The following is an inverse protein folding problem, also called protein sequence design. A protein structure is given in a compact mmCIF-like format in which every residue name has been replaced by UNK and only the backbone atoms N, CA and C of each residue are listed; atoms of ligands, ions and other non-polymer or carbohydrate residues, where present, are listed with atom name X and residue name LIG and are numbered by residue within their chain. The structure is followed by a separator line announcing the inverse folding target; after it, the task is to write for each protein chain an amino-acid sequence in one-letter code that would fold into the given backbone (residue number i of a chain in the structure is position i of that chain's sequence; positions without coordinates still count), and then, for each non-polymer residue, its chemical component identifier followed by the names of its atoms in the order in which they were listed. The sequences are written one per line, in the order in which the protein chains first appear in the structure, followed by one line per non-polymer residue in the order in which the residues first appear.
data_IF_814365748043
#
_entry.id   IF_814365748043
#
_cell.length_a   1.000
_cell.length_b   1.000
_cell.length_c   1.000
_cell.angle_alpha   90.00
_cell.angle_beta   90.00
_cell.angle_gamma   90.00
#
_symmetry.space_group_name_H-M   'P 1'
#
loop_
_entity.id
_entity.type
_entity.pdbx_description
1 polymer ?
#
# COMPACT_ATOMS: atom_id res chain seq x y z
N UNK A 1 -21.17 29.78 56.23
CA UNK A 1 -20.15 28.91 55.22
C UNK A 1 -20.28 29.46 53.52
N UNK A 2 -19.02 29.67 52.98
CA UNK A 2 -18.87 30.73 52.30
C UNK A 2 -19.27 30.16 50.83
N UNK A 3 -20.32 30.24 50.27
CA UNK A 3 -21.09 30.12 49.23
C UNK A 3 -20.24 30.85 47.97
N UNK A 4 -19.41 31.66 47.86
CA UNK A 4 -18.61 32.53 47.07
C UNK A 4 -17.18 31.25 46.48
N UNK A 5 -16.66 30.70 48.01
CA UNK A 5 -15.92 30.63 47.51
C UNK A 5 -16.14 28.78 46.62
N UNK A 6 -17.42 28.67 46.81
CA UNK A 6 -17.71 27.07 46.31
C UNK A 6 -18.30 27.31 44.83
N UNK A 7 -19.11 28.71 44.53
CA UNK A 7 -18.89 28.74 42.99
C UNK A 7 -17.82 29.04 42.48
N UNK A 8 -16.44 29.49 43.02
CA UNK A 8 -15.41 29.41 42.35
C UNK A 8 -14.40 27.90 42.24
N UNK A 9 -14.54 27.04 42.50
CA UNK A 9 -14.08 25.81 42.54
C UNK A 9 -15.28 25.16 41.62
N UNK A 10 -16.30 25.60 41.48
CA UNK A 10 -17.19 24.50 40.52
C UNK A 10 -16.80 25.24 39.29
N UNK A 11 -16.47 26.72 39.20
CA UNK A 11 -16.00 27.07 37.90
C UNK A 11 -14.97 26.83 37.24
N UNK A 12 -13.98 26.77 38.02
CA UNK A 12 -12.46 26.35 38.09
C UNK A 12 -12.77 24.78 37.21
N UNK A 13 -13.60 23.64 38.06
CA UNK A 13 -13.47 22.58 37.43
C UNK A 13 -14.28 22.33 36.43
N UNK A 14 -15.58 23.42 36.01
CA UNK A 14 -15.78 23.21 34.77
C UNK A 14 -15.31 23.69 33.38
N UNK A 15 -14.37 24.29 33.58
CA UNK A 15 -13.25 25.41 32.81
C UNK A 15 -12.21 24.29 32.86
N UNK A 16 -11.75 23.31 33.41
CA UNK A 16 -11.11 21.88 33.27
C UNK A 16 -11.28 21.25 32.31
N UNK A 17 -13.10 20.71 32.76
CA UNK A 17 -13.21 19.38 31.93
C UNK A 17 -13.55 19.93 30.98
N UNK A 18 -13.51 21.41 30.49
CA UNK A 18 -14.29 22.07 29.07
C UNK A 18 -12.74 21.87 28.18
N UNK A 19 -11.55 22.73 28.97
CA UNK A 19 -10.09 22.11 28.58
C UNK A 19 -10.43 20.66 27.88
N UNK A 20 -9.86 19.51 28.68
CA UNK A 20 -9.92 18.54 28.81
C UNK A 20 -10.89 18.13 27.71
N UNK A 21 -11.85 18.43 27.34
CA UNK A 21 -13.02 17.81 26.08
C UNK A 21 -12.55 18.43 24.81
N UNK A 22 -11.75 19.52 24.79
CA UNK A 22 -11.20 20.31 23.57
C UNK A 22 -9.95 19.48 23.45
N UNK A 23 -9.15 19.07 23.96
CA UNK A 23 -7.98 18.83 23.76
C UNK A 23 -8.27 17.16 23.38
N UNK A 24 -8.94 16.29 23.80
CA UNK A 24 -9.63 15.12 23.36
C UNK A 24 -10.00 15.17 21.64
N UNK A 25 -11.12 16.13 21.73
CA UNK A 25 -11.62 16.81 20.18
C UNK A 25 -10.42 17.11 19.12
N UNK A 26 -9.62 17.24 19.61
CA UNK A 26 -8.60 18.10 18.88
C UNK A 26 -7.19 16.71 18.54
N UNK A 27 -7.04 16.05 19.41
CA UNK A 27 -6.16 15.43 19.65
C UNK A 27 -7.07 13.50 19.10
N UNK A 28 -7.87 13.41 19.49
CA UNK A 28 -8.81 11.76 19.07
C UNK A 28 -8.88 11.87 17.15
N UNK A 29 -8.91 13.13 16.70
CA UNK A 29 -9.16 12.84 14.97
C UNK A 29 -7.42 12.54 14.95
N UNK A 30 -6.47 13.43 15.34
CA UNK A 30 -5.29 12.91 14.79
C UNK A 30 -4.56 11.69 15.54
N UNK A 31 -5.24 11.03 16.45
CA UNK A 31 -4.73 9.91 16.60
C UNK A 31 -5.35 8.36 15.64
N UNK A 32 -6.32 8.40 15.39
CA UNK A 32 -7.07 8.14 14.80
C UNK A 32 -7.14 8.01 13.13
N UNK A 33 -6.94 9.49 12.47
CA UNK A 33 -6.35 9.73 11.34
C UNK A 33 -5.16 9.49 11.29
N UNK A 34 -4.44 9.51 12.09
CA UNK A 34 -2.90 9.29 11.83
C UNK A 34 -2.79 7.38 11.53
N UNK A 35 -3.63 6.50 11.96
CA UNK A 35 -3.81 4.90 11.98
C UNK A 35 -4.36 5.12 10.22
N UNK A 36 -5.61 5.71 10.78
CA UNK A 36 -6.54 5.50 9.02
C UNK A 36 -5.43 6.00 8.24
N UNK A 37 -4.91 7.38 7.90
CA UNK A 37 -3.90 7.93 7.26
C UNK A 37 -2.76 7.02 7.30
N UNK A 38 -2.16 5.77 8.09
CA UNK A 38 -1.30 5.27 8.00
C UNK A 38 -2.29 4.21 6.82
N UNK A 39 -3.32 3.63 7.18
CA UNK A 39 -3.84 2.30 6.06
C UNK A 39 -4.39 3.14 4.66
N UNK A 40 -4.08 4.69 4.78
CA UNK A 40 -4.61 5.53 3.33
C UNK A 40 -3.28 5.77 2.73
N UNK A 41 -1.90 5.97 3.27
CA UNK A 41 -0.83 6.32 2.80
C UNK A 41 0.39 5.27 2.62
N UNK A 42 0.32 4.33 3.84
CA UNK A 42 1.55 3.22 4.54
C UNK A 42 1.38 1.80 3.18
N UNK A 43 0.40 1.98 1.85
CA UNK A 43 0.68 0.80 1.05
C UNK A 43 0.97 0.93 -0.23
N UNK A 44 2.39 1.66 -0.16
CA UNK A 44 3.08 2.51 -1.46
C UNK A 44 4.07 1.17 -1.67
N UNK A 45 4.69 0.31 -0.95
CA UNK A 45 5.93 -0.73 -1.11
C UNK A 45 4.97 -1.73 -1.73
N UNK A 46 6.08 -2.02 -2.89
CA UNK A 46 6.29 -2.98 -3.57
C UNK A 46 5.50 -4.10 -3.70
N UNK A 47 5.96 -4.73 -2.13
CA UNK A 47 5.62 -5.79 -1.77
C UNK A 47 4.15 -5.90 -1.51
N UNK A 48 3.98 -5.54 -0.61
CA UNK A 48 2.03 -4.81 -0.64
C UNK A 48 1.40 -4.77 -1.57
N UNK A 49 1.68 -3.95 -2.60
CA UNK A 49 1.23 -3.28 -4.07
C UNK A 49 0.89 -5.00 -4.74
N UNK A 50 2.16 -5.51 -4.48
CA UNK A 50 2.30 -6.69 -5.33
C UNK A 50 0.95 -8.22 -4.73
N UNK A 51 0.83 -8.38 -3.63
CA UNK A 51 0.30 -9.08 -2.71
C UNK A 51 -1.36 -8.74 -2.30
N UNK A 52 -1.46 -7.44 -2.60
CA UNK A 52 -2.79 -7.22 -2.46
C UNK A 52 -3.77 -7.68 -3.65
N UNK A 53 -3.18 -7.19 -4.55
CA UNK A 53 -3.62 -7.27 -6.29
C UNK A 53 -3.40 -8.74 -7.08
N UNK A 54 -4.48 -9.32 -7.75
CA UNK A 54 -4.43 -10.23 -8.84
C UNK A 54 -3.53 -9.18 -10.14
N UNK A 55 -2.98 -9.99 -10.14
CA UNK A 55 -1.87 -9.64 -11.70
C UNK A 55 -2.28 -10.11 -12.66
N UNK A 56 -2.95 -10.16 -14.20
CA UNK A 56 -2.46 -11.13 -14.99
C UNK A 56 -1.47 -10.23 -16.05
N UNK A 57 -0.82 -11.58 -16.61
CA UNK A 57 0.04 -11.14 -17.54
C UNK A 57 -0.25 -10.17 -18.76
N UNK A 58 -0.06 -9.52 -19.10
CA UNK A 58 -0.83 -8.54 -20.70
C UNK A 58 0.15 -8.76 -21.71
N UNK A 59 1.17 -8.38 -21.54
CA UNK A 59 2.00 -8.75 -22.73
C UNK A 59 3.88 -8.93 -22.46
N UNK A 60 4.47 -9.85 -23.10
CA UNK A 60 6.33 -9.66 -22.82
C UNK A 60 7.17 -9.22 -24.01
N UNK A 61 8.18 -8.65 -23.16
CA UNK A 61 9.06 -8.49 -24.36
C UNK A 61 10.63 -9.27 -24.09
N UNK A 62 10.79 -10.48 -25.24
CA UNK A 62 11.80 -10.98 -24.74
C UNK A 62 12.79 -10.64 -25.76
N UNK A 63 14.52 -10.56 -25.51
CA UNK A 63 15.31 -10.72 -26.11
C UNK A 63 15.79 -11.71 -27.09
N UNK A 64 15.15 -12.28 -26.46
CA UNK A 64 14.95 -14.00 -27.67
C UNK A 64 13.71 -14.31 -28.37
N UNK A 65 12.98 -13.09 -28.66
CA UNK A 65 11.24 -13.47 -29.35
C UNK A 65 10.68 -14.36 -28.69
N UNK A 66 10.46 -14.88 -27.49
CA UNK A 66 9.68 -15.79 -26.72
C UNK A 66 8.44 -15.71 -27.11
N UNK A 67 7.41 -16.60 -27.16
CA UNK A 67 5.88 -16.47 -26.82
C UNK A 67 5.61 -15.70 -25.47
N UNK A 68 4.50 -14.74 -25.11
CA UNK A 68 4.50 -15.03 -24.16
C UNK A 68 4.17 -15.78 -23.21
N UNK A 69 3.98 -17.00 -23.42
CA UNK A 69 3.84 -18.53 -22.82
C UNK A 69 4.64 -18.35 -22.24
N UNK A 70 5.91 -18.08 -22.77
CA UNK A 70 7.23 -18.51 -22.39
C UNK A 70 8.01 -18.01 -22.12
N UNK A 71 7.29 -16.76 -21.50
CA UNK A 71 8.28 -15.47 -20.46
C UNK A 71 8.66 -15.83 -19.48
N UNK A 72 10.08 -16.39 -18.81
CA UNK A 72 10.71 -16.48 -17.56
C UNK A 72 9.92 -15.82 -16.80
N UNK A 73 9.74 -14.58 -16.91
CA UNK A 73 9.29 -13.88 -15.60
C UNK A 73 7.53 -13.96 -15.18
N UNK A 74 7.29 -14.84 -16.11
CA UNK A 74 5.08 -15.23 -15.50
C UNK A 74 5.03 -15.48 -14.30
N UNK A 75 5.75 -16.28 -13.78
CA UNK A 75 5.61 -17.09 -12.62
C UNK A 75 6.07 -16.07 -11.20
N UNK A 76 7.48 -14.98 -11.93
CA UNK A 76 8.06 -14.64 -11.16
C UNK A 76 7.04 -13.44 -10.03
N UNK A 77 5.94 -13.33 -10.35
CA UNK A 77 5.26 -12.54 -10.04
C UNK A 77 4.48 -13.25 -8.68
N UNK A 78 4.25 -14.87 -8.69
CA UNK A 78 3.82 -15.55 -8.03
C UNK A 78 4.96 -16.26 -7.09
N UNK A 79 6.47 -16.17 -7.00
CA UNK A 79 7.33 -17.02 -6.34
C UNK A 79 8.18 -16.48 -6.07
N UNK A 80 8.12 -15.02 -5.94
CA UNK A 80 9.06 -14.17 -5.19
C UNK A 80 9.31 -14.39 -3.35
N UNK A 81 10.14 -14.22 -2.44
CA UNK A 81 9.73 -14.46 -1.18
C UNK A 81 9.78 -13.08 -0.48
N UNK A 82 10.67 -12.12 -1.09
CA UNK A 82 10.77 -10.82 -0.60
C UNK A 82 11.19 -9.65 -2.21
N UNK A 83 9.80 -8.18 -2.09
CA UNK A 83 10.11 -7.44 -2.42
C UNK A 83 11.06 -6.47 -1.77
N UNK A 84 11.96 -5.48 -2.08
CA UNK A 84 12.70 -4.39 -1.65
C UNK A 84 11.62 -3.05 -1.76
N UNK A 85 12.16 -2.19 -1.23
CA UNK A 85 11.22 -0.68 -1.36
C UNK A 85 11.58 -0.24 -2.82
N UNK A 86 13.25 -0.68 -3.64
CA UNK A 86 13.28 -0.20 -4.58
C UNK A 86 13.08 -1.27 -6.02
N UNK A 87 12.25 -2.18 -5.59
CA UNK A 87 11.39 -3.14 -6.72
C UNK A 87 12.26 -4.31 -6.67
N UNK A 88 13.26 -4.65 -5.94
CA UNK A 88 14.08 -5.75 -6.66
C UNK A 88 13.86 -6.93 -5.75
N UNK A 89 13.71 -8.14 -6.81
CA UNK A 89 12.59 -9.07 -6.25
C UNK A 89 13.81 -10.28 -6.05
N UNK A 90 13.59 -10.72 -4.79
CA UNK A 90 14.59 -12.27 -3.91
C UNK A 90 13.68 -13.20 -3.99
N UNK A 91 14.36 -14.31 -4.46
CA UNK A 91 13.71 -15.71 -4.13
C UNK A 91 15.16 -16.56 -3.12
N UNK A 92 14.54 -16.97 -2.06
CA UNK A 92 15.41 -17.33 -1.08
C UNK A 92 16.44 -16.01 -1.01
N UNK A 93 17.47 -16.40 -1.18
CA UNK A 93 18.83 -15.11 -1.12
C UNK A 93 19.23 -14.79 -2.41
N UNK A 94 18.61 -15.16 -3.36
CA UNK A 94 18.70 -14.48 -4.88
C UNK A 94 18.11 -13.45 -5.52
N UNK A 95 18.89 -12.86 -5.75
CA UNK A 95 18.29 -11.72 -6.71
C UNK A 95 18.00 -12.29 -8.39
N UNK A 96 16.45 -11.98 -8.35
CA UNK A 96 15.90 -13.13 -9.43
C UNK A 96 15.49 -11.52 -10.73
N UNK A 97 15.37 -11.05 -10.27
CA UNK A 97 14.05 -9.50 -10.88
C UNK A 97 14.03 -8.08 -10.18
N UNK A 98 13.53 -7.38 -11.11
CA UNK A 98 13.39 -6.18 -10.36
C UNK A 98 11.57 -5.52 -10.91
N UNK A 99 11.05 -5.38 -10.39
CA UNK A 99 9.46 -5.15 -10.34
C UNK A 99 9.36 -3.39 -10.63
N UNK A 100 8.62 -2.92 -11.32
CA UNK A 100 8.84 -1.53 -11.48
C UNK A 100 6.74 -1.41 -11.44
N UNK A 101 6.98 -0.05 -10.71
CA UNK A 101 5.39 0.40 -10.99
C UNK A 101 4.99 1.24 -11.35
N UNK A 102 4.35 1.30 -13.15
CA UNK A 102 3.85 1.85 -13.82
C UNK A 102 3.07 2.94 -13.75
N UNK A 103 1.41 2.14 -13.23
CA UNK A 103 0.48 2.86 -12.63
C UNK A 103 0.15 2.14 -11.56
N UNK A 104 0.28 2.64 -10.23
CA UNK A 104 -0.52 1.84 -8.96
C UNK A 104 -2.27 1.58 -9.06
N UNK A 105 -2.24 0.67 -8.78
CA UNK A 105 -4.18 -0.02 -8.75
C UNK A 105 -4.83 1.33 -7.63
N UNK A 106 -6.11 1.24 -8.21
CA UNK A 106 -7.16 1.75 -7.34
C UNK A 106 -7.57 1.29 -6.19
N UNK A 107 -7.34 1.48 -4.37
CA UNK A 107 -8.04 0.09 -4.15
C UNK A 107 -9.46 0.00 -3.57
N UNK A 108 -10.28 0.65 -4.33
CA UNK A 108 -12.25 0.75 -3.90
C UNK A 108 -12.20 0.91 -5.22
N UNK A 109 -12.06 0.07 -6.20
CA UNK A 109 -12.82 0.06 -7.77
C UNK A 109 -13.57 -1.38 -7.76
N UNK A 110 -14.75 -0.92 -6.71
CA UNK A 110 -15.50 -2.06 -6.68
C UNK A 110 -16.61 -1.93 -8.05
N UNK A 111 -17.11 -1.48 -8.95
CA UNK A 111 -17.34 -1.00 -9.68
C UNK A 111 -17.23 -2.08 -11.24
N UNK A 112 -15.37 -2.34 -11.25
CA UNK A 112 -15.05 -2.87 -12.60
C UNK A 112 -14.09 -3.96 -12.32
N UNK A 113 -13.99 -4.62 -13.19
CA UNK A 113 -12.62 -5.81 -13.08
C UNK A 113 -11.69 -5.17 -13.95
N UNK A 114 -11.12 -4.02 -13.65
CA UNK A 114 -9.61 -3.55 -13.80
C UNK A 114 -9.55 -2.85 -12.77
N UNK A 115 -8.30 -2.66 -11.66
CA UNK A 115 -8.14 -1.64 -10.68
C UNK A 115 -7.51 -0.54 -11.40
N UNK A 116 -7.40 -0.96 -12.75
CA UNK A 116 -6.34 0.09 -13.55
C UNK A 116 -4.91 0.33 -12.84
N UNK A 117 -4.27 -1.13 -12.14
CA UNK A 117 -2.65 -0.80 -11.69
C UNK A 117 -1.85 -1.63 -12.67
N UNK A 118 -0.74 -1.20 -13.39
CA UNK A 118 -0.14 -1.52 -13.85
C UNK A 118 1.34 -1.43 -13.14
N UNK A 119 2.46 -3.14 -13.63
CA UNK A 119 3.56 -3.38 -13.37
C UNK A 119 4.64 -3.94 -14.48
N UNK A 120 5.96 -4.01 -14.53
CA UNK A 120 6.85 -4.56 -15.19
C UNK A 120 7.89 -5.51 -14.37
N UNK A 121 8.06 -5.96 -15.00
CA UNK A 121 9.22 -7.56 -14.11
C UNK A 121 10.10 -7.58 -15.08
N UNK A 122 10.93 -7.25 -14.66
CA UNK A 122 12.35 -7.82 -15.33
C UNK A 122 13.30 -8.49 -14.68
N UNK A 123 13.45 -10.28 -15.62
CA UNK A 123 13.90 -10.77 -15.26
C UNK A 123 15.34 -10.61 -15.33
N UNK A 124 16.09 -10.78 -14.42
CA UNK A 124 17.86 -10.45 -14.48
C UNK A 124 18.54 -11.08 -15.17
N UNK A 125 18.23 -12.64 -15.14
CA UNK A 125 18.73 -13.81 -16.37
C UNK A 125 18.70 -13.67 -17.46
N UNK A 126 17.24 -13.71 -17.37
CA UNK A 126 16.78 -13.80 -19.40
C UNK A 126 17.12 -12.65 -19.65
N UNK A 127 16.80 -11.29 -19.15
CA UNK A 127 16.16 -9.67 -19.69
C UNK A 127 14.84 -9.63 -20.42
N UNK A 128 14.45 -10.78 -19.86
CA UNK A 128 12.70 -11.01 -20.53
C UNK A 128 11.66 -10.10 -19.40
N UNK A 129 11.07 -8.82 -19.99
CA UNK A 129 10.03 -7.63 -19.62
C UNK A 129 9.10 -8.12 -19.84
N UNK A 130 8.02 -8.57 -18.45
CA UNK A 130 6.94 -8.80 -18.18
C UNK A 130 5.99 -7.74 -17.74
N UNK A 131 4.89 -7.40 -18.19
CA UNK A 131 4.30 -6.34 -18.34
C UNK A 131 2.56 -7.21 -17.83
N UNK A 132 2.31 -6.55 -16.22
CA UNK A 132 1.13 -6.81 -15.94
C UNK A 132 -0.11 -5.82 -15.60
N UNK A 133 -1.10 -6.22 -15.93
CA UNK A 133 -2.62 -5.15 -15.31
C UNK A 133 -3.09 -6.05 -14.13
N UNK A 134 -3.44 -4.92 -13.16
CA UNK A 134 -4.36 -5.42 -12.01
C UNK A 134 -6.05 -5.89 -12.19
N UNK A 135 -6.27 -6.86 -11.75
CA UNK A 135 -7.62 -7.47 -11.99
C UNK A 135 -8.40 -6.74 -10.72
N UNK A 136 -9.60 -7.05 -10.26
CA UNK A 136 -10.99 -6.99 -9.38
C UNK A 136 -11.01 -8.40 -9.54
N UNK A 137 -10.85 -9.45 -8.56
CA UNK A 137 -11.39 -10.65 -8.57
C UNK A 137 -12.68 -10.98 -7.58
#
# INVERSE_FOLDING_TARGET
MNKQKFNRKKYIIKKLFYILLMAFILFLPLKCTSKLAKHYLYDSSYQNISMKFHWTLEWCDSPSKKSKEECSCRNMIHNYKKITNDGYLYSDNELVGKMVIINKPIFFNEGTTSTGGRISITDLKTKDICHFGSINI
#
